data_IF_210285322478
#
_entry.id   IF_210285322478
#
_cell.length_a   1.000
_cell.length_b   1.000
_cell.length_c   1.000
_cell.angle_alpha   90.00
_cell.angle_beta   90.00
_cell.angle_gamma   90.00
#
_symmetry.space_group_name_H-M   'P 1'
#
loop_
_entity.id
_entity.type
_entity.pdbx_description
1 polymer ?
#
# COMPACT_ATOMS: atom_id res chain seq x y z
N UNK A 1 11.21 -7.80 6.99
CA UNK A 1 10.66 -7.25 5.88
C UNK A 1 9.96 -5.91 5.53
N UNK A 2 10.27 -5.14 4.75
CA UNK A 2 9.39 -4.24 4.73
C UNK A 2 8.81 -4.09 3.36
N UNK A 3 7.36 -3.90 3.04
CA UNK A 3 6.72 -4.16 1.26
C UNK A 3 6.15 -2.30 1.42
N UNK A 4 6.69 -1.96 0.29
CA UNK A 4 5.61 -1.39 -0.10
C UNK A 4 4.41 -1.55 -1.32
N UNK A 5 3.11 -1.45 -0.98
CA UNK A 5 2.31 -1.67 -2.15
C UNK A 5 0.97 -0.95 -1.96
N UNK A 6 0.37 -0.60 -2.97
CA UNK A 6 -1.10 0.39 -3.47
C UNK A 6 -2.36 -0.34 -2.48
N UNK A 7 -3.02 0.64 -1.79
CA UNK A 7 -3.88 0.58 -1.50
C UNK A 7 -5.37 0.93 -1.19
N UNK A 8 -6.31 0.16 -1.80
CA UNK A 8 -7.19 0.94 -2.32
C UNK A 8 -8.12 1.17 -1.27
N UNK A 9 -8.33 0.39 -0.19
CA UNK A 9 -8.83 0.54 0.72
C UNK A 9 -8.73 1.94 1.40
N UNK A 10 -7.94 2.66 1.22
CA UNK A 10 -7.61 3.87 1.88
C UNK A 10 -7.43 5.09 0.74
N UNK A 11 -7.85 6.24 1.10
CA UNK A 11 -7.86 7.42 -0.02
C UNK A 11 -6.51 7.60 -0.40
N UNK A 12 -6.94 8.10 -1.07
CA UNK A 12 -5.59 8.77 -2.54
C UNK A 12 -4.74 9.76 -1.41
N UNK A 13 -3.27 9.86 -1.18
CA UNK A 13 -2.72 10.59 -0.44
C UNK A 13 -2.10 9.95 0.78
N UNK A 14 -3.26 8.69 1.15
CA UNK A 14 -2.92 8.52 2.76
C UNK A 14 -2.11 7.47 2.40
N UNK A 15 -0.90 7.31 3.66
CA UNK A 15 0.00 6.62 4.04
C UNK A 15 -0.02 5.94 5.05
N UNK A 16 -0.40 4.45 5.39
CA UNK A 16 -0.70 4.00 6.82
C UNK A 16 0.56 2.84 6.72
N UNK A 17 1.28 3.06 7.91
CA UNK A 17 2.39 1.90 8.18
C UNK A 17 1.37 0.96 9.27
N UNK A 18 2.03 -0.76 8.65
CA UNK A 18 1.23 -1.70 9.50
C UNK A 18 2.49 -2.89 9.37
N UNK A 19 2.30 -3.47 10.96
CA UNK A 19 2.96 -4.87 10.72
C UNK A 19 2.22 -5.85 10.62
N UNK A 20 2.78 -6.86 9.61
CA UNK A 20 1.39 -7.70 9.56
C UNK A 20 -0.02 -7.76 8.93
N UNK A 21 -0.87 -8.47 9.26
CA UNK A 21 -2.49 -8.11 8.92
C UNK A 21 -2.76 -8.81 7.67
N UNK A 22 -4.62 -8.85 7.37
CA UNK A 22 -4.97 -8.94 5.80
C UNK A 22 -4.54 -8.96 5.14
N UNK A 23 -4.20 -10.02 3.96
CA UNK A 23 -3.90 -9.73 2.57
C UNK A 23 -4.84 -8.89 1.79
N UNK A 24 -5.80 -8.45 1.99
CA UNK A 24 -7.03 -7.58 1.16
C UNK A 24 -7.34 -7.98 -0.36
N UNK A 25 -6.81 -9.33 -0.44
CA UNK A 25 -7.06 -9.80 -2.11
C UNK A 25 -6.18 -9.39 -2.59
N UNK A 26 -5.19 -8.57 -2.13
CA UNK A 26 -4.11 -8.12 -3.20
C UNK A 26 -2.83 -9.51 -3.70
N UNK A 27 -2.74 -9.55 -4.68
CA UNK A 27 -1.94 -10.85 -5.46
C UNK A 27 -0.60 -10.98 -5.03
N UNK A 28 0.00 -9.62 -4.94
CA UNK A 28 1.35 -9.95 -4.60
C UNK A 28 1.94 -9.94 -3.50
N UNK A 29 0.30 -9.43 -1.94
CA UNK A 29 1.14 -9.73 -0.70
C UNK A 29 0.52 -11.08 -0.62
N UNK A 30 -0.33 -11.83 -1.20
CA UNK A 30 -0.55 -13.54 -1.30
C UNK A 30 0.64 -14.11 -1.61
N UNK A 31 1.54 -13.58 -2.62
CA UNK A 31 2.54 -14.39 -3.26
C UNK A 31 4.06 -13.87 -2.17
N UNK A 32 3.56 -13.15 -1.45
CA UNK A 32 4.95 -13.01 -0.50
C UNK A 32 4.43 -13.76 0.85
N UNK A 33 3.27 -14.10 0.99
CA UNK A 33 3.05 -14.93 1.99
C UNK A 33 3.41 -16.02 1.81
N UNK A 34 3.06 -16.65 0.68
CA UNK A 34 3.07 -18.47 0.04
C UNK A 34 4.78 -18.20 -0.16
N UNK A 35 5.75 -17.48 -0.28
CA UNK A 35 7.53 -17.22 -0.56
C UNK A 35 7.53 -17.42 1.37
N UNK A 36 7.50 -16.84 1.86
CA UNK A 36 7.62 -16.34 3.51
C UNK A 36 7.38 -17.51 4.20
N UNK A 37 6.54 -18.26 3.70
CA UNK A 37 5.38 -19.00 5.19
C UNK A 37 4.50 -18.17 6.17
N UNK A 38 4.35 -16.54 6.32
CA UNK A 38 3.98 -15.84 6.90
C UNK A 38 3.78 -14.54 6.46
N UNK A 39 2.48 -13.96 6.70
CA UNK A 39 2.29 -12.95 6.57
C UNK A 39 2.91 -11.54 7.50
N UNK A 40 3.36 -11.93 8.19
CA UNK A 40 4.43 -10.92 9.93
C UNK A 40 5.43 -10.39 9.02
N UNK A 41 5.29 -9.41 7.87
CA UNK A 41 6.36 -8.77 7.30
C UNK A 41 5.87 -7.11 7.51
N UNK A 42 6.29 -6.10 8.19
CA UNK A 42 5.88 -4.87 7.52
C UNK A 42 5.51 -4.24 6.49
N UNK A 43 4.53 -3.60 6.32
CA UNK A 43 4.01 -2.93 5.08
C UNK A 43 3.99 -1.00 5.44
N UNK A 44 3.95 -0.69 4.03
CA UNK A 44 3.82 0.48 3.60
C UNK A 44 2.60 0.70 2.83
N UNK A 45 1.63 0.83 3.63
CA UNK A 45 0.21 0.95 2.42
C UNK A 45 -0.26 2.33 2.12
N UNK A 46 0.53 2.61 0.77
CA UNK A 46 -0.09 3.71 0.06
C UNK A 46 -1.29 3.57 -0.53
N UNK A 47 -2.05 4.78 0.11
CA UNK A 47 -3.41 4.49 -0.54
C UNK A 47 -3.75 5.40 -1.81
N UNK A 48 -4.69 4.51 -2.89
CA UNK A 48 -4.62 4.58 -4.09
C UNK A 48 -6.29 5.46 -4.74
N UNK A 49 -7.49 5.43 -3.19
CA UNK A 49 -8.63 5.18 -3.53
C UNK A 49 -9.15 3.91 -4.33
N UNK A 50 -10.47 3.94 -3.99
CA UNK A 50 -11.23 2.70 -4.82
C UNK A 50 -12.22 3.20 -5.87
N UNK A 51 -12.63 2.59 -6.45
CA UNK A 51 -13.72 2.64 -7.97
C UNK A 51 -14.68 2.43 -7.00
N UNK A 52 -16.04 3.15 -7.43
CA UNK A 52 -17.33 2.61 -6.55
C UNK A 52 -17.91 1.82 -7.37
N UNK A 53 -17.18 0.69 -6.84
CA UNK A 53 -17.82 -0.73 -7.18
C UNK A 53 -16.65 -1.72 -6.71
N UNK A 54 -17.60 -3.11 -6.27
CA UNK A 54 -16.76 -4.15 -5.15
C UNK A 54 -16.27 -5.15 -6.45
N UNK A 55 -16.68 -4.82 -7.99
CA UNK A 55 -16.34 -6.13 -8.92
C UNK A 55 -15.28 -6.45 -9.15
N UNK A 56 -14.58 -7.26 -9.00
CA UNK A 56 -13.03 -7.54 -9.08
C UNK A 56 -12.30 -7.40 -10.54
N UNK A 57 -13.20 -6.82 -11.66
CA UNK A 57 -12.84 -6.88 -13.09
C UNK A 57 -12.28 -5.21 -13.08
N UNK A 58 -13.64 -4.29 -12.29
CA UNK A 58 -13.14 -3.39 -12.45
C UNK A 58 -12.45 -2.75 -11.47
N UNK A 59 -12.05 -3.10 -10.43
CA UNK A 59 -11.39 -3.03 -9.73
C UNK A 59 -9.70 -3.14 -9.71
N UNK A 60 -9.81 -4.68 -10.81
CA UNK A 60 -8.26 -4.92 -11.58
C UNK A 60 -8.11 -4.04 -12.74
N UNK A 61 -8.85 -3.09 -12.96
CA UNK A 61 -9.15 -2.23 -14.18
C UNK A 61 -8.47 -0.86 -13.59
N UNK A 62 -8.62 -0.78 -12.25
CA UNK A 62 -8.97 0.64 -11.61
C UNK A 62 -7.52 0.67 -11.46
N UNK A 63 -6.47 -0.44 -10.68
CA UNK A 63 -5.30 -0.26 -10.44
C UNK A 63 -4.38 -0.14 -11.58
N UNK A 64 -4.65 -1.28 -12.77
CA UNK A 64 -3.90 -0.85 -14.15
C UNK A 64 -4.02 0.21 -14.66
N UNK A 65 -5.31 0.78 -14.70
CA UNK A 65 -5.61 2.49 -15.19
C UNK A 65 -4.44 3.22 -14.74
N UNK A 66 -4.50 4.31 -15.32
CA UNK A 66 -3.57 6.00 -15.38
C UNK A 66 -4.33 6.27 -14.03
N UNK A 67 -3.84 7.47 -13.66
CA UNK A 67 -3.73 8.32 -12.87
C UNK A 67 -5.07 9.12 -12.88
N UNK A 68 -5.88 9.52 -12.23
CA UNK A 68 -6.65 10.60 -12.93
C UNK A 68 -6.20 12.28 -12.32
N UNK A 69 -5.28 11.93 -10.47
CA UNK A 69 -4.57 12.93 -10.40
C UNK A 69 -3.83 13.54 -10.90
N UNK A 70 -3.21 14.82 -10.60
CA UNK A 70 -2.24 15.34 -11.36
C UNK A 70 -0.68 15.03 -11.37
N UNK A 71 -0.04 15.55 -12.15
CA UNK A 71 1.87 14.66 -11.95
C UNK A 71 2.17 14.85 -10.58
N UNK A 72 1.91 16.38 -10.23
CA UNK A 72 2.59 16.69 -8.66
C UNK A 72 1.68 15.91 -7.46
N UNK A 73 0.18 15.57 -7.62
CA UNK A 73 -0.09 15.48 -6.60
C UNK A 73 0.60 13.76 -6.49
N UNK A 74 0.47 12.77 -7.78
CA UNK A 74 1.21 11.64 -7.80
C UNK A 74 2.64 11.58 -7.30
N UNK A 75 3.55 12.75 -7.69
CA UNK A 75 5.18 12.77 -6.87
C UNK A 75 4.73 13.39 -5.42
N UNK A 76 4.43 14.07 -4.98
CA UNK A 76 3.96 13.91 -3.74
C UNK A 76 3.72 12.53 -3.12
N UNK A 77 2.68 11.99 -3.33
CA UNK A 77 2.01 10.91 -2.58
C UNK A 77 3.31 9.60 -2.76
N UNK A 78 4.77 9.96 -3.98
CA UNK A 78 5.21 9.05 -4.03
C UNK A 78 6.46 9.68 -3.15
N UNK A 79 6.72 10.82 -2.74
CA UNK A 79 7.71 11.44 -1.57
C UNK A 79 6.95 10.82 -0.62
N UNK A 80 5.60 11.66 -0.30
CA UNK A 80 5.63 11.02 1.27
C UNK A 80 5.74 9.73 1.66
N UNK A 81 5.58 9.07 1.01
CA UNK A 81 5.44 7.35 1.04
C UNK A 81 7.16 6.93 1.09
N UNK A 82 8.04 7.68 0.82
CA UNK A 82 9.43 7.10 0.47
C UNK A 82 10.27 8.14 1.84
N UNK A 83 9.57 9.17 2.17
CA UNK A 83 9.69 9.95 3.35
C UNK A 83 9.49 9.24 5.09
N UNK A 84 8.43 8.45 4.20
CA UNK A 84 7.65 7.22 5.60
C UNK A 84 8.40 6.14 5.86
N UNK A 85 9.24 5.49 4.79
CA UNK A 85 9.53 4.62 4.73
C UNK A 85 10.79 4.88 4.81
N UNK A 86 11.45 5.75 5.48
CA UNK A 86 12.68 6.19 5.23
C UNK A 86 12.96 6.47 7.20
N UNK A 87 12.16 7.18 7.27
CA UNK A 87 11.97 7.40 9.06
C UNK A 87 11.15 5.90 9.69
N UNK A 88 10.89 4.79 8.93
CA UNK A 88 10.83 3.66 9.70
C UNK A 88 11.89 2.42 9.53
N UNK A 89 13.04 3.02 8.46
CA UNK A 89 14.32 2.34 8.38
C UNK A 89 15.05 2.90 9.53
N UNK A 90 14.71 3.83 9.50
CA UNK A 90 15.93 4.39 10.39
C UNK A 90 15.50 4.32 12.19
N UNK A 91 14.49 3.74 12.16
CA UNK A 91 13.82 3.69 13.65
C UNK A 91 13.04 5.01 14.49
N UNK A 92 12.94 6.21 13.68
CA UNK A 92 12.33 7.73 14.11
C UNK A 92 10.90 7.23 14.06
N UNK A 93 10.32 6.42 12.92
CA UNK A 93 9.11 5.74 13.51
C UNK A 93 8.84 4.47 13.62
N UNK A 94 7.99 4.22 14.63
CA UNK A 94 7.38 3.03 14.57
C UNK A 94 6.20 2.36 13.80
N UNK A 95 6.86 0.94 13.52
CA UNK A 95 5.50 0.08 12.69
C UNK A 95 4.61 -0.56 13.64
N UNK A 96 3.44 0.59 13.62
CA UNK A 96 2.24 -0.42 14.79
C UNK A 96 1.56 -1.63 14.41
N UNK A 97 1.23 -2.57 15.48
CA UNK A 97 1.22 -3.94 15.42
C UNK A 97 -0.20 -3.56 16.27
N UNK A 98 -1.24 -4.02 15.01
CA UNK A 98 -2.51 -4.40 15.33
C UNK A 98 -3.24 -5.53 14.36
#
# INVERSE_FOLDING_TARGET
MLVLHDEIDLPFGEIRPRLGGGLAGHNGLKSLKRGLGSPDFGRVRIGVGRPDSTDPEIVAAFVLGRWRQSQGEVATLVRDAADTTEQIIRGERELPAR
#
